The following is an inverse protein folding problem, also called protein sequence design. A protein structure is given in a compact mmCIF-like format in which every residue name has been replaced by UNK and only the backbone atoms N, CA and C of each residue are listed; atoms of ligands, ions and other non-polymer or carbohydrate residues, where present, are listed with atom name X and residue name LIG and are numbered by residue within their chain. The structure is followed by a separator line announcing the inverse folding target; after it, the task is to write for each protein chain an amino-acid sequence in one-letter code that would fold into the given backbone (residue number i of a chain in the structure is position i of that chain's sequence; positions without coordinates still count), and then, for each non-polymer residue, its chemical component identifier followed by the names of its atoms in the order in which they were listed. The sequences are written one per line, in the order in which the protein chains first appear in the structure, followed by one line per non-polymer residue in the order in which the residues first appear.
data_IF_412363774105
#
_entry.id   IF_412363774105
#
_cell.length_a   1.000
_cell.length_b   1.000
_cell.length_c   1.000
_cell.angle_alpha   90.00
_cell.angle_beta   90.00
_cell.angle_gamma   90.00
#
_symmetry.space_group_name_H-M   'P 1'
#
loop_
_entity.id
_entity.type
_entity.pdbx_description
1 polymer ?
#
# COMPACT_ATOMS: atom_id res chain seq x y z
N UNK A 1 -18.01 -4.91 -13.14
CA UNK A 1 -17.04 -6.11 -13.05
C UNK A 1 -18.12 -6.08 -11.83
N UNK A 2 -17.67 -7.38 -10.91
CA UNK A 2 -18.77 -7.88 -9.69
C UNK A 2 -17.23 -7.71 -8.92
N UNK A 3 -17.94 -7.47 -7.72
CA UNK A 3 -17.14 -7.02 -6.48
C UNK A 3 -17.70 -7.80 -5.42
N UNK A 4 -17.02 -8.47 -4.03
CA UNK A 4 -17.40 -8.82 -2.81
C UNK A 4 -16.83 -8.57 -1.75
N UNK A 5 -17.20 -8.04 -0.57
CA UNK A 5 -16.55 -8.35 0.76
C UNK A 5 -16.97 -9.82 1.33
N UNK A 6 -16.12 -10.38 1.81
CA UNK A 6 -15.67 -11.81 2.28
C UNK A 6 -15.60 -11.21 4.23
N UNK A 7 -16.32 -12.35 4.53
CA UNK A 7 -16.15 -12.63 5.87
C UNK A 7 -15.57 -14.42 6.01
N UNK A 8 -13.77 -14.79 5.84
CA UNK A 8 -13.63 -15.90 5.75
C UNK A 8 -14.17 -16.82 7.43
N UNK A 9 -14.33 -15.66 8.48
CA UNK A 9 -14.24 -16.73 9.90
C UNK A 9 -15.79 -17.33 9.30
N UNK A 10 -16.69 -16.23 9.55
CA UNK A 10 -17.89 -16.70 9.57
C UNK A 10 -18.51 -17.41 7.80
N UNK A 11 -17.33 -17.54 6.70
CA UNK A 11 -18.36 -18.29 5.64
C UNK A 11 -19.15 -17.08 5.07
N UNK A 12 -19.08 -15.91 5.31
CA UNK A 12 -20.00 -14.75 4.76
C UNK A 12 -19.74 -14.06 3.74
N UNK A 13 -20.51 -13.30 2.46
CA UNK A 13 -19.55 -12.38 1.68
C UNK A 13 -20.94 -11.69 1.06
N UNK A 14 -20.85 -10.60 1.17
CA UNK A 14 -21.69 -9.30 0.27
C UNK A 14 -21.73 -8.98 -0.84
N UNK A 15 -22.26 -9.02 -1.69
CA UNK A 15 -22.02 -9.10 -3.09
C UNK A 15 -21.82 -7.73 -2.95
N UNK A 16 -21.12 -6.40 -3.91
CA UNK A 16 -21.45 -4.84 -3.86
C UNK A 16 -22.04 -4.74 -5.41
N UNK A 17 -23.09 -4.47 -5.01
CA UNK A 17 -23.40 -3.54 -6.28
C UNK A 17 -22.26 -2.96 -7.43
N UNK A 18 -23.00 -3.06 -8.79
CA UNK A 18 -22.07 -2.16 -9.72
C UNK A 18 -21.42 -0.99 -9.51
N UNK A 19 -20.69 0.17 -9.88
CA UNK A 19 -20.39 1.61 -9.69
C UNK A 19 -21.38 1.41 -10.20
N UNK A 20 -22.34 2.50 -10.36
CA UNK A 20 -23.28 3.55 -11.45
C UNK A 20 -22.37 3.88 -12.57
N UNK A 21 -23.23 3.75 -13.51
CA UNK A 21 -22.34 4.29 -14.74
C UNK A 21 -22.41 5.87 -15.14
N UNK A 22 -23.30 6.81 -14.57
CA UNK A 22 -23.76 8.34 -14.74
C UNK A 22 -22.31 8.37 -13.23
N UNK A 23 -22.26 7.93 -12.19
CA UNK A 23 -21.00 8.55 -11.37
C UNK A 23 -19.37 8.30 -12.07
N UNK A 24 -19.38 6.77 -12.56
CA UNK A 24 -18.65 6.23 -13.57
C UNK A 24 -18.26 7.20 -14.84
N UNK A 25 -19.54 7.90 -15.18
CA UNK A 25 -19.31 8.85 -16.23
C UNK A 25 -18.43 10.32 -15.71
N UNK A 26 -19.49 10.36 -14.88
CA UNK A 26 -19.25 12.13 -13.95
C UNK A 26 -17.42 12.33 -13.88
N UNK A 27 -16.76 11.39 -13.45
CA UNK A 27 -15.19 10.87 -13.35
C UNK A 27 -14.46 10.88 -14.67
N UNK A 28 -15.68 10.44 -16.04
CA UNK A 28 -14.82 10.15 -17.10
C UNK A 28 -15.02 11.49 -17.81
N UNK A 29 -14.14 12.75 -18.16
CA UNK A 29 -14.09 13.60 -18.85
C UNK A 29 -14.12 13.91 -20.50
N UNK A 30 -13.56 12.35 -20.79
CA UNK A 30 -12.84 12.04 -22.03
C UNK A 30 -13.39 10.66 -22.17
N UNK A 31 -13.97 10.43 -23.74
CA UNK A 31 -14.32 8.89 -24.42
C UNK A 31 -12.76 7.92 -24.29
N UNK A 32 -13.63 7.01 -23.22
CA UNK A 32 -11.89 5.83 -23.14
C UNK A 32 -11.32 5.61 -24.44
N UNK A 33 -9.96 6.41 -24.15
CA UNK A 33 -8.83 5.81 -24.41
C UNK A 33 -8.83 4.35 -24.19
N UNK A 34 -8.45 3.43 -25.28
CA UNK A 34 -8.92 2.06 -25.27
C UNK A 34 -8.30 1.18 -24.01
N UNK A 35 -7.55 1.76 -23.15
CA UNK A 35 -6.63 0.70 -22.09
C UNK A 35 -8.05 1.07 -20.75
N UNK A 36 -7.97 -0.48 -20.37
CA UNK A 36 -8.55 -0.61 -19.58
C UNK A 36 -8.12 -0.02 -18.05
N UNK A 37 -8.74 0.84 -17.38
CA UNK A 37 -7.72 1.80 -15.87
C UNK A 37 -7.69 0.53 -15.06
N UNK A 38 -6.49 0.48 -14.49
CA UNK A 38 -5.93 -0.37 -13.59
C UNK A 38 -7.01 0.24 -12.36
N UNK A 39 -7.09 -0.86 -11.31
CA UNK A 39 -8.02 -0.92 -10.59
C UNK A 39 -7.72 -1.42 -9.58
N UNK A 40 -7.99 -0.82 -8.20
CA UNK A 40 -7.83 -1.81 -6.74
C UNK A 40 -8.73 -1.19 -5.88
N UNK A 41 -9.48 -2.30 -5.50
CA UNK A 41 -10.62 -2.49 -4.06
C UNK A 41 -10.30 -2.43 -2.83
N UNK A 42 -10.06 -2.08 -1.60
CA UNK A 42 -10.02 -2.67 -0.57
C UNK A 42 -10.89 -2.00 0.21
N UNK A 43 -10.91 -2.25 1.83
CA UNK A 43 -11.57 -2.14 2.92
C UNK A 43 -11.00 -0.40 3.49
N UNK A 44 -12.06 0.08 3.81
CA UNK A 44 -11.75 1.34 4.64
C UNK A 44 -12.96 1.52 5.37
N UNK A 45 -11.95 2.13 6.85
CA UNK A 45 -12.42 2.60 7.84
C UNK A 45 -13.79 3.26 7.87
N UNK A 46 -15.13 3.32 8.38
CA UNK A 46 -16.23 4.22 8.16
C UNK A 46 -15.62 4.95 9.73
N UNK A 47 -16.36 6.01 9.77
CA UNK A 47 -16.61 7.15 11.23
C UNK A 47 -17.74 6.76 11.65
N UNK A 48 -18.44 5.42 11.17
CA UNK A 48 -19.77 5.06 11.94
C UNK A 48 -19.92 4.41 12.74
N UNK A 49 -20.99 4.58 14.21
CA UNK A 49 -20.83 3.53 15.22
C UNK A 49 -21.24 2.38 15.32
N UNK A 50 -21.29 2.20 14.42
CA UNK A 50 -22.04 0.58 13.79
C UNK A 50 -20.97 -0.32 13.81
N UNK A 51 -20.91 -0.94 14.79
CA UNK A 51 -19.96 -2.43 14.61
C UNK A 51 -19.21 -3.14 13.39
N UNK A 52 -20.57 -3.10 12.47
CA UNK A 52 -20.91 -3.87 11.36
C UNK A 52 -20.52 -3.09 10.06
N UNK A 53 -20.48 -2.41 9.99
CA UNK A 53 -20.68 -1.05 9.14
C UNK A 53 -18.87 -1.11 8.07
N UNK A 54 -18.84 -1.21 7.11
CA UNK A 54 -17.69 -1.31 6.60
C UNK A 54 -18.03 0.07 5.03
N UNK A 55 -16.55 0.23 4.47
CA UNK A 55 -16.86 1.28 3.62
C UNK A 55 -15.56 0.06 2.70
N UNK A 56 -15.74 0.44 1.24
CA UNK A 56 -15.54 -0.14 0.40
C UNK A 56 -14.59 1.05 -0.82
N UNK A 57 -13.46 1.15 -1.00
CA UNK A 57 -12.91 2.43 -1.79
C UNK A 57 -12.35 1.48 -2.93
N UNK A 58 -12.61 2.13 -4.11
CA UNK A 58 -12.44 1.50 -5.02
C UNK A 58 -11.63 2.56 -6.37
N UNK A 59 -10.20 2.68 -6.21
CA UNK A 59 -9.46 3.38 -6.86
C UNK A 59 -9.45 2.73 -8.44
N UNK A 60 -9.24 3.80 -8.94
CA UNK A 60 -9.33 3.86 -10.73
C UNK A 60 -7.75 4.80 -10.88
N UNK A 61 -6.88 4.11 -11.62
CA UNK A 61 -5.88 4.66 -12.31
C UNK A 61 -6.06 5.14 -13.92
N UNK A 62 -6.68 6.43 -14.50
CA UNK A 62 -6.73 6.55 -15.58
C UNK A 62 -5.19 6.89 -15.98
N UNK A 63 -5.56 7.14 -17.23
CA UNK A 63 -4.06 7.45 -18.22
C UNK A 63 -3.60 9.64 -17.50
N UNK A 64 -4.69 10.03 -17.14
CA UNK A 64 -4.43 10.99 -17.10
C UNK A 64 -5.07 11.55 -15.40
N UNK A 65 -5.40 10.57 -14.78
CA UNK A 65 -5.89 11.16 -13.39
C UNK A 65 -5.93 9.92 -12.92
N UNK A 66 -6.46 9.92 -11.44
CA UNK A 66 -6.97 9.42 -10.44
C UNK A 66 -8.78 9.74 -10.00
N UNK A 67 -9.04 8.24 -9.58
CA UNK A 67 -10.54 8.93 -9.45
C UNK A 67 -10.48 7.31 -7.96
N UNK A 68 -11.64 7.43 -6.87
CA UNK A 68 -11.76 7.63 -6.01
C UNK A 68 -13.43 7.28 -5.78
N UNK A 69 -13.92 6.17 -5.85
CA UNK A 69 -15.19 5.85 -4.98
C UNK A 69 -15.33 5.04 -3.91
N UNK A 70 -15.96 5.44 -3.46
CA UNK A 70 -16.26 4.78 -1.63
C UNK A 70 -17.84 4.36 -1.84
N UNK A 71 -17.76 2.93 -1.58
CA UNK A 71 -19.25 2.24 -1.78
C UNK A 71 -19.60 2.36 0.50
N UNK A 72 -20.33 2.66 0.59
CA UNK A 72 -20.75 2.37 2.21
C UNK A 72 -21.97 1.25 2.46
N UNK A 73 -21.75 0.39 3.37
CA UNK A 73 -22.48 -0.69 3.60
C UNK A 73 -23.74 -0.31 4.37
N UNK A 74 -23.90 1.03 5.13
CA UNK A 74 -25.09 1.42 5.68
C UNK A 74 -25.77 2.23 4.87
N UNK A 75 -25.09 3.04 3.45
CA UNK A 75 -26.34 3.94 2.74
C UNK A 75 -26.49 2.65 1.70
N UNK A 76 -25.69 1.60 1.26
CA UNK A 76 -25.54 0.80 0.29
C UNK A 76 -25.61 1.74 -1.14
N UNK A 77 -24.83 2.55 -1.46
CA UNK A 77 -24.80 2.81 -2.67
C UNK A 77 -23.32 3.71 -2.83
N UNK A 78 -22.30 4.02 -3.58
CA UNK A 78 -21.32 4.26 -4.11
C UNK A 78 -21.45 5.84 -4.31
N UNK A 79 -20.65 6.24 -4.01
CA UNK A 79 -19.96 7.84 -3.79
C UNK A 79 -18.69 8.41 -4.74
N UNK A 80 -19.20 9.02 -5.83
CA UNK A 80 -17.64 9.67 -5.85
C UNK A 80 -16.85 10.77 -5.27
N UNK A 81 -15.98 10.31 -4.86
CA UNK A 81 -15.24 10.92 -3.78
C UNK A 81 -13.64 11.84 -3.90
N UNK A 82 -13.21 11.50 -4.82
CA UNK A 82 -11.68 12.24 -4.76
C UNK A 82 -11.57 11.77 -6.75
N UNK A 83 -11.42 13.12 -7.27
CA UNK A 83 -10.40 13.04 -8.66
C UNK A 83 -9.20 13.78 -8.35
N UNK A 84 -7.94 13.64 -8.73
CA UNK A 84 -7.30 14.17 -9.35
C UNK A 84 -6.07 14.23 -10.97
N UNK A 85 -5.94 15.18 -11.46
CA UNK A 85 -5.17 15.08 -12.57
C UNK A 85 -3.51 14.79 -12.13
N UNK A 86 -2.54 13.45 -12.47
CA UNK A 86 -1.63 13.11 -12.70
C UNK A 86 -0.50 14.88 -12.42
N UNK A 87 -0.92 15.92 -13.70
CA UNK A 87 0.07 16.82 -13.56
C UNK A 87 -0.49 17.62 -12.30
N UNK A 88 -1.14 17.49 -11.63
CA UNK A 88 -1.60 18.33 -10.36
C UNK A 88 -0.50 17.50 -9.06
N UNK A 89 -1.09 16.66 -9.11
CA UNK A 89 0.08 14.94 -8.28
C UNK A 89 1.43 15.67 -8.84
N UNK A 90 2.12 16.15 -9.61
CA UNK A 90 3.38 16.46 -9.95
C UNK A 90 3.69 17.48 -10.28
N UNK A 91 3.10 18.44 -9.85
CA UNK A 91 3.46 20.25 -10.01
C UNK A 91 4.73 20.76 -9.57
N UNK A 92 5.81 20.71 -10.33
CA UNK A 92 7.19 21.05 -9.80
C UNK A 92 8.12 19.80 -10.37
N UNK A 93 7.47 18.66 -10.65
CA UNK A 93 8.50 17.66 -10.97
C UNK A 93 8.64 17.19 -12.67
N UNK A 94 8.79 17.80 -13.34
CA UNK A 94 8.71 17.63 -14.54
C UNK A 94 7.53 17.99 -15.37
N UNK A 95 8.17 18.28 -17.05
CA UNK A 95 7.26 19.25 -18.38
C UNK A 95 6.23 17.94 -18.73
N UNK A 96 5.78 16.96 -18.69
CA UNK A 96 5.37 15.54 -19.17
C UNK A 96 4.12 15.83 -18.68
N UNK A 97 2.73 16.03 -19.34
CA UNK A 97 0.90 15.73 -19.25
C UNK A 97 0.97 14.37 -19.42
N UNK A 98 1.60 13.28 -20.18
CA UNK A 98 1.14 12.60 -20.74
C UNK A 98 2.00 11.75 -19.65
N UNK A 99 1.39 10.70 -18.59
CA UNK A 99 2.25 9.61 -17.68
C UNK A 99 1.80 7.98 -18.65
N UNK A 100 2.63 6.93 -19.20
CA UNK A 100 2.17 6.27 -19.38
C UNK A 100 1.71 5.19 -18.30
N UNK A 101 0.97 4.63 -18.95
CA UNK A 101 0.21 3.90 -18.00
C UNK A 101 0.72 2.42 -17.83
N UNK A 102 2.04 2.38 -18.46
CA UNK A 102 3.03 1.33 -18.42
C UNK A 102 3.70 1.84 -17.12
N UNK A 103 4.26 2.57 -16.87
CA UNK A 103 5.54 3.70 -16.38
C UNK A 103 4.78 3.55 -14.94
N UNK A 104 3.79 3.21 -14.22
CA UNK A 104 3.01 4.03 -13.17
C UNK A 104 3.16 2.18 -12.09
N UNK A 105 4.17 2.19 -11.76
CA UNK A 105 3.80 1.30 -11.24
C UNK A 105 3.67 1.44 -9.31
N UNK A 106 2.75 1.23 -8.88
CA UNK A 106 1.67 1.66 -7.64
C UNK A 106 2.23 0.09 -6.66
N UNK A 107 3.52 0.11 -5.63
CA UNK A 107 3.90 -1.10 -5.25
C UNK A 107 3.66 -0.51 -3.64
N UNK A 108 3.04 -1.32 -2.67
CA UNK A 108 2.51 -1.65 -1.63
C UNK A 108 1.28 -0.95 -1.18
N UNK A 109 0.54 -1.24 -0.34
CA UNK A 109 -0.99 -0.09 0.12
C UNK A 109 -0.07 -0.45 1.80
N UNK A 110 -0.40 1.16 2.49
CA UNK A 110 0.21 1.05 3.84
C UNK A 110 -0.90 2.15 4.48
N UNK A 111 -1.73 1.82 5.42
CA UNK A 111 -2.58 2.74 6.48
C UNK A 111 -1.59 3.22 7.66
N UNK A 112 -2.04 3.83 7.52
CA UNK A 112 -1.25 5.60 8.69
C UNK A 112 -1.89 6.49 9.19
N UNK A 113 -2.51 6.70 10.30
CA UNK A 113 -3.31 8.33 10.62
C UNK A 113 -4.24 8.78 9.90
N UNK A 114 -5.02 7.58 9.65
CA UNK A 114 -6.08 7.91 8.30
C UNK A 114 -5.68 8.39 6.90
N UNK A 115 -4.50 8.12 6.20
CA UNK A 115 -4.15 8.21 5.38
C UNK A 115 -3.80 7.04 4.75
N UNK A 116 -3.70 6.74 3.74
CA UNK A 116 -3.34 5.95 2.51
C UNK A 116 -2.09 6.08 1.72
N UNK A 117 -1.05 5.45 1.79
CA UNK A 117 -0.14 5.57 1.50
C UNK A 117 0.43 4.26 0.09
N UNK A 118 1.51 4.90 -0.82
CA UNK A 118 1.80 3.91 -2.04
C UNK A 118 2.62 4.60 -2.29
N UNK A 119 3.97 3.73 -2.79
CA UNK A 119 4.88 4.35 -3.25
C UNK A 119 4.70 3.73 -4.50
N UNK A 120 5.37 4.84 -5.43
CA UNK A 120 4.97 5.90 -6.23
C UNK A 120 6.50 5.92 -7.16
N UNK A 121 6.60 5.43 -8.65
CA UNK A 121 8.10 5.27 -8.81
C UNK A 121 7.07 6.01 -10.73
N UNK A 122 7.05 7.14 -10.30
CA UNK A 122 6.90 8.05 -11.97
C UNK A 122 7.47 9.01 -12.16
N UNK A 123 8.01 8.68 -13.44
CA UNK A 123 8.69 9.41 -14.34
C UNK A 123 10.45 9.09 -13.91
N UNK A 124 10.86 7.53 -13.21
CA UNK A 124 12.18 7.73 -12.24
C UNK A 124 12.58 7.98 -11.09
N UNK A 125 11.34 9.30 -10.82
CA UNK A 125 11.57 9.54 -9.28
C UNK A 125 10.51 8.67 -8.61
N UNK A 126 10.96 8.10 -7.10
CA UNK A 126 10.47 7.57 -6.39
C UNK A 126 9.69 8.77 -5.34
N UNK A 127 8.37 8.22 -5.37
CA UNK A 127 7.71 9.70 -4.03
C UNK A 127 6.80 8.69 -3.53
N UNK A 128 6.26 8.79 -2.62
CA UNK A 128 4.73 8.43 -1.72
C UNK A 128 3.76 9.24 -2.53
N UNK A 129 2.49 8.17 -3.09
CA UNK A 129 0.94 9.05 -2.87
C UNK A 129 0.26 8.52 -1.68
N UNK A 130 -0.11 9.85 -1.50
CA UNK A 130 -1.07 10.09 0.03
C UNK A 130 -2.55 10.30 -0.84
N UNK A 131 -3.43 9.70 0.05
CA UNK A 131 -4.68 9.52 -0.25
C UNK A 131 -5.27 10.28 1.66
N UNK A 132 -5.56 11.28 2.22
CA UNK A 132 -6.25 11.35 2.94
C UNK A 132 -7.86 11.38 3.35
N UNK A 133 -8.54 10.13 3.64
CA UNK A 133 -9.60 9.41 4.28
C UNK A 133 -10.13 10.89 4.97
N UNK A 134 -9.89 11.64 5.35
CA UNK A 134 -10.76 12.07 6.30
C UNK A 134 -11.08 13.60 5.05
N UNK A 135 -10.24 13.96 4.63
CA UNK A 135 -10.64 15.18 3.55
C UNK A 135 -10.93 14.78 2.04
N UNK A 136 -10.67 13.25 1.86
CA UNK A 136 -11.12 12.66 0.26
C UNK A 136 -9.82 13.47 -0.48
N UNK A 137 -8.57 14.02 -0.06
CA UNK A 137 -7.46 14.39 -1.16
C UNK A 137 -6.64 13.72 -1.30
N UNK A 138 -6.26 13.89 -2.41
CA UNK A 138 -4.72 13.70 -3.33
C UNK A 138 -3.31 14.37 -2.90
N UNK A 139 -2.42 13.91 -2.29
CA UNK A 139 -0.87 14.46 -2.10
C UNK A 139 0.05 13.60 -2.46
N UNK A 140 1.12 14.06 -2.80
CA UNK A 140 2.03 13.59 -2.55
C UNK A 140 3.42 14.21 -1.58
N UNK A 141 4.01 12.79 -1.41
CA UNK A 141 5.07 12.99 -0.05
C UNK A 141 6.50 12.90 -0.42
N UNK A 142 7.89 13.17 -0.22
CA UNK A 142 8.83 12.84 -0.83
C UNK A 142 9.68 12.00 0.04
N UNK A 143 9.95 11.03 -0.37
CA UNK A 143 10.93 9.98 0.17
C UNK A 143 12.03 10.38 1.24
N UNK A 144 12.93 9.65 2.21
CA UNK A 144 14.31 9.83 2.40
C UNK A 144 15.14 9.71 1.50
N UNK A 145 16.11 10.93 1.72
CA UNK A 145 16.80 11.40 0.35
C UNK A 145 17.97 10.14 -0.01
N UNK A 146 17.96 9.26 0.88
CA UNK A 146 19.16 7.98 0.65
C UNK A 146 17.83 6.67 -0.11
N UNK A 147 18.51 6.61 -1.41
CA UNK A 147 18.31 5.84 -2.10
C UNK A 147 17.74 4.12 -1.53
N UNK A 148 16.41 3.33 -1.79
CA UNK A 148 15.60 2.85 -1.32
C UNK A 148 15.53 1.74 -2.25
N UNK A 149 15.62 0.27 -2.23
CA UNK A 149 15.50 -0.60 -2.87
C UNK A 149 14.40 -0.91 -3.44
N UNK A 150 13.59 -0.98 -4.51
CA UNK A 150 12.22 -1.37 -5.26
C UNK A 150 11.96 -2.43 -4.02
N UNK A 151 10.21 -2.33 -3.78
CA UNK A 151 10.16 -3.08 -2.92
C UNK A 151 10.31 -3.28 -1.82
N UNK A 152 10.88 -2.48 -1.02
CA UNK A 152 12.30 -2.07 -0.20
C UNK A 152 11.32 -1.12 0.92
N UNK A 153 9.99 -1.08 0.96
CA UNK A 153 9.29 0.23 1.73
C UNK A 153 8.48 -0.17 2.46
N UNK A 154 8.09 0.62 4.05
CA UNK A 154 6.42 0.71 4.40
C UNK A 154 6.43 1.85 5.27
N UNK A 155 5.47 1.58 5.37
CA UNK A 155 4.42 3.26 6.18
C UNK A 155 4.05 2.34 7.34
N UNK A 156 4.23 3.26 8.26
CA UNK A 156 3.53 2.71 9.90
C UNK A 156 3.50 3.41 10.63
N UNK A 157 2.62 3.46 12.10
CA UNK A 157 2.77 4.59 12.91
C UNK A 157 3.89 4.37 13.81
N UNK A 158 4.68 5.46 13.96
CA UNK A 158 5.67 5.49 15.05
C UNK A 158 5.24 6.27 16.23
N UNK A 159 4.03 6.05 16.58
CA UNK A 159 3.72 7.26 18.24
C UNK A 159 3.22 8.70 18.03
N UNK A 160 2.87 9.22 18.48
CA UNK A 160 3.02 10.80 18.99
C UNK A 160 2.74 10.99 17.59
N UNK A 161 1.60 10.40 16.76
CA UNK A 161 1.11 11.12 15.56
C UNK A 161 2.45 11.70 14.38
N UNK A 162 3.41 10.40 14.65
CA UNK A 162 4.61 10.59 14.01
C UNK A 162 4.74 9.55 12.69
N UNK A 163 4.84 9.98 11.54
CA UNK A 163 4.97 8.77 10.61
C UNK A 163 6.39 7.86 10.60
N UNK A 164 6.22 6.76 10.70
CA UNK A 164 7.08 5.79 10.24
C UNK A 164 7.14 5.52 9.16
N UNK A 165 8.67 5.36 8.27
CA UNK A 165 8.94 4.73 7.22
C UNK A 165 10.37 3.41 7.94
N UNK A 166 9.98 1.80 7.24
CA UNK A 166 10.93 1.64 7.01
C UNK A 166 11.26 1.34 5.41
N UNK A 167 12.99 1.40 5.34
CA UNK A 167 13.44 1.29 3.67
C UNK A 167 14.10 0.28 4.18
N UNK A 168 15.00 -0.65 2.74
CA UNK A 168 15.70 -1.42 2.46
C UNK A 168 16.44 -0.49 2.02
N UNK A 169 18.17 -0.65 2.45
CA UNK A 169 18.93 0.25 1.89
C UNK A 169 20.17 -0.83 0.75
N UNK A 170 20.73 -0.87 0.09
CA UNK A 170 21.54 -1.99 -0.33
C UNK A 170 23.26 -1.32 -0.62
N UNK A 171 24.28 -1.37 -0.02
CA UNK A 171 25.17 -0.82 -0.10
C UNK A 171 26.19 -1.70 -0.35
N UNK A 172 27.03 -1.94 -1.29
CA UNK A 172 28.21 -2.73 -1.69
C UNK A 172 27.65 -4.39 -1.20
N UNK A 173 26.82 -4.72 -1.80
CA UNK A 173 25.91 -6.02 -1.19
C UNK A 173 25.71 -6.42 0.07
N UNK A 174 25.57 -5.59 0.84
CA UNK A 174 25.28 -6.00 1.85
C UNK A 174 23.59 -4.95 2.18
N UNK A 175 22.59 -5.58 3.02
CA UNK A 175 21.18 -5.15 2.98
C UNK A 175 20.79 -4.35 4.41
N UNK A 176 20.78 -3.39 4.57
CA UNK A 176 20.36 -3.06 5.85
C UNK A 176 18.54 -2.34 5.62
N UNK A 177 18.05 -2.71 7.12
CA UNK A 177 16.91 -2.19 7.02
C UNK A 177 16.68 -0.65 7.96
N UNK A 178 16.48 0.65 7.30
CA UNK A 178 16.47 1.83 7.72
C UNK A 178 15.51 2.42 8.03
N UNK A 179 14.93 2.64 9.52
CA UNK A 179 13.88 3.02 9.83
C UNK A 179 14.14 4.87 10.23
N UNK A 180 13.15 5.12 9.50
CA UNK A 180 13.08 6.57 9.64
C UNK A 180 11.60 7.48 10.44
N UNK A 181 11.94 8.66 11.13
CA UNK A 181 10.99 9.21 11.38
C UNK A 181 10.70 10.70 10.83
N UNK A 182 9.06 11.11 10.43
CA UNK A 182 8.99 12.33 9.96
C UNK A 182 8.26 12.49 10.97
N UNK A 183 8.71 14.44 11.48
CA UNK A 183 7.72 14.68 12.56
C UNK A 183 6.32 15.14 12.24
N UNK A 184 5.50 15.68 12.58
CA UNK A 184 3.87 15.66 12.51
C UNK A 184 3.47 15.86 10.99
N UNK A 185 2.14 15.16 10.79
CA UNK A 185 1.08 15.17 10.07
C UNK A 185 1.27 17.07 9.33
N UNK A 186 1.41 17.14 7.74
CA UNK A 186 0.98 17.62 7.02
C UNK A 186 2.49 19.18 6.98
N UNK A 187 3.11 19.11 7.66
CA UNK A 187 4.12 20.68 7.29
C UNK A 187 5.04 20.08 6.45
N UNK A 188 4.61 20.53 5.16
CA UNK A 188 5.61 20.46 4.37
C UNK A 188 7.15 20.26 4.28
N UNK A 189 7.61 20.73 5.42
CA UNK A 189 8.70 20.97 6.08
C UNK A 189 9.21 20.11 6.82
N UNK A 190 8.97 18.93 7.09
CA UNK A 190 9.33 18.35 8.34
C UNK A 190 10.44 17.23 7.07
N UNK A 191 11.31 17.06 7.57
CA UNK A 191 12.18 16.00 6.45
C UNK A 191 12.39 14.75 7.45
N UNK A 192 12.87 13.83 7.12
CA UNK A 192 12.82 12.29 7.25
C UNK A 192 14.29 12.45 8.08
N UNK A 193 13.95 11.82 8.90
CA UNK A 193 15.19 11.92 10.01
C UNK A 193 15.47 10.09 10.20
N UNK A 194 16.52 9.81 9.92
CA UNK A 194 17.11 8.72 10.08
C UNK A 194 17.45 7.89 11.42
N UNK A 195 16.30 7.23 12.01
CA UNK A 195 16.21 6.92 13.68
C UNK A 195 16.96 5.57 13.68
N UNK A 196 17.18 4.85 13.04
CA UNK A 196 18.06 3.36 13.26
C UNK A 196 18.17 3.09 11.85
N UNK A 197 19.60 2.02 11.65
CA UNK A 197 19.83 1.16 10.88
C UNK A 197 19.91 0.07 11.59
N UNK A 198 19.72 -1.44 10.98
CA UNK A 198 19.60 -2.49 11.52
C UNK A 198 19.75 -3.37 10.23
N UNK A 199 21.27 -4.41 10.72
CA UNK A 199 21.66 -5.03 9.44
C UNK A 199 20.71 -6.56 8.79
N UNK A 200 20.47 -6.86 7.62
CA UNK A 200 19.65 -7.82 8.03
C UNK A 200 20.49 -9.15 7.45
N UNK A 201 21.19 -8.55 6.38
CA UNK A 201 22.22 -9.36 5.51
C UNK A 201 23.00 -9.12 4.38
N UNK A 202 23.75 -10.39 4.23
CA UNK A 202 24.70 -9.90 3.20
C UNK A 202 24.46 -11.33 1.83
N UNK A 203 24.51 -10.94 1.25
CA UNK A 203 24.08 -12.10 -0.30
C UNK A 203 23.17 -13.03 -0.28
N UNK A 204 21.60 -12.14 0.23
CA UNK A 204 20.62 -12.48 -0.06
C UNK A 204 19.43 -11.44 -0.74
N UNK A 205 18.24 -11.73 -1.14
CA UNK A 205 18.23 -10.61 -1.19
C UNK A 205 16.67 -10.74 -0.17
N UNK A 206 16.00 -8.98 0.50
CA UNK A 206 15.03 -8.66 1.45
C UNK A 206 14.87 -7.88 0.58
N UNK A 207 13.04 -8.43 1.29
CA UNK A 207 11.71 -7.26 0.64
C UNK A 207 10.42 -7.04 1.72
N UNK A 208 10.00 -5.89 1.59
CA UNK A 208 9.18 -5.85 2.40
C UNK A 208 7.96 -6.50 2.34
N UNK A 209 6.99 -8.00 2.69
CA UNK A 209 6.08 -8.23 2.17
C UNK A 209 5.18 -7.70 2.86
N UNK A 210 4.66 -7.02 4.05
CA UNK A 210 3.70 -6.35 4.87
C UNK A 210 3.62 -5.52 5.82
N UNK A 211 3.16 -4.81 6.10
CA UNK A 211 3.49 -3.94 7.78
C UNK A 211 2.04 -3.50 7.74
N UNK A 212 1.87 -3.51 9.38
CA UNK A 212 0.69 -3.35 10.68
C UNK A 212 1.06 -2.17 11.23
N UNK A 213 0.21 -1.63 12.31
CA UNK A 213 0.57 -1.02 13.37
C UNK A 213 1.38 -1.43 14.30
N UNK A 214 1.81 -2.74 14.14
CA UNK A 214 3.12 -3.09 15.37
C UNK A 214 4.13 -4.44 14.75
N UNK A 215 3.71 -4.92 13.53
CA UNK A 215 4.72 -5.61 12.80
C UNK A 215 4.86 -5.25 11.49
N UNK A 216 6.59 -5.26 11.26
CA UNK A 216 6.61 -5.30 9.85
C UNK A 216 7.41 -7.09 9.23
N UNK A 217 6.16 -7.19 8.05
CA UNK A 217 7.22 -8.80 7.51
C UNK A 217 7.92 -8.49 6.49
N UNK A 218 8.86 -9.23 7.15
CA UNK A 218 10.34 -9.00 5.22
C UNK A 218 10.01 -10.57 5.12
N UNK A 219 10.67 -10.47 3.46
CA UNK A 219 10.78 -11.68 3.02
C UNK A 219 12.39 -11.84 2.58
N UNK A 220 12.99 -12.61 3.12
CA UNK A 220 14.75 -12.68 2.62
C UNK A 220 14.58 -14.38 1.91
N UNK A 221 14.86 -13.75 0.72
CA UNK A 221 15.56 -15.02 -0.63
C UNK A 221 16.86 -15.02 -0.33
N UNK A 222 17.26 -16.63 0.40
CA UNK A 222 18.57 -17.43 -0.24
C UNK A 222 18.76 -16.98 -1.22
N UNK A 223 19.95 -17.73 -2.01
CA UNK A 223 20.87 -17.45 -3.17
C UNK A 223 20.17 -18.63 -3.85
N UNK A 224 19.89 -18.28 -5.53
CA UNK A 224 19.23 -19.53 -5.99
C UNK A 224 19.89 -20.65 -6.29
N UNK A 225 19.64 -21.85 -5.98
CA UNK A 225 19.83 -22.94 -5.85
C UNK A 225 19.34 -23.93 -7.27
N UNK A 226 20.16 -24.48 -7.97
CA UNK A 226 19.04 -25.27 -9.06
C UNK A 226 19.18 -26.74 -8.52
N UNK A 227 18.59 -27.49 -8.30
CA UNK A 227 18.14 -28.77 -8.71
C UNK A 227 17.40 -29.29 -9.42
N UNK A 228 18.24 -30.82 -10.10
CA UNK A 228 17.83 -31.10 -10.87
C UNK A 228 16.76 -30.25 -12.33
N UNK A 229 17.41 -29.01 -12.91
CA UNK A 229 17.16 -28.11 -13.90
C UNK A 229 16.14 -27.18 -13.02
N UNK A 230 15.52 -27.20 -11.71
CA UNK A 230 14.53 -26.40 -11.62
C UNK A 230 15.18 -25.31 -10.30
N UNK A 231 14.95 -24.35 -10.43
CA UNK A 231 15.66 -23.41 -9.41
C UNK A 231 14.44 -23.52 -8.37
N UNK A 232 15.12 -23.33 -7.18
CA UNK A 232 14.61 -23.12 -5.90
C UNK A 232 15.08 -22.20 -4.92
N UNK A 233 14.45 -21.33 -4.05
CA UNK A 233 14.73 -20.64 -3.27
C UNK A 233 14.57 -20.69 -2.09
N UNK A 234 14.89 -20.51 -1.00
CA UNK A 234 14.46 -20.75 0.47
C UNK A 234 14.50 -19.68 0.55
N UNK A 235 12.50 -19.37 0.88
CA UNK A 235 12.40 -17.94 1.58
C UNK A 235 12.52 -18.05 2.88
N UNK A 236 13.20 -17.30 3.69
CA UNK A 236 12.95 -17.00 5.11
C UNK A 236 12.01 -15.23 5.75
N UNK A 237 11.23 -15.96 5.86
CA UNK A 237 9.97 -14.11 6.99
C UNK A 237 10.96 -14.45 7.92
N UNK A 238 11.11 -13.30 8.24
CA UNK A 238 11.64 -12.37 9.42
C UNK A 238 10.42 -11.05 9.94
N UNK A 239 9.97 -11.27 11.15
CA UNK A 239 9.09 -10.75 12.04
C UNK A 239 9.93 -9.33 12.38
N UNK A 240 9.64 -7.87 12.20
CA UNK A 240 9.99 -6.73 13.44
C UNK A 240 9.31 -6.11 13.70
N UNK A 241 9.14 -6.13 15.06
CA UNK A 241 8.06 -5.31 15.78
C UNK A 241 8.86 -3.74 15.81
N UNK A 242 7.53 -3.22 15.59
CA UNK A 242 7.87 -1.77 14.85
C UNK A 242 8.19 -0.69 15.99
N UNK A 243 8.08 -1.09 17.38
CA UNK A 243 8.16 -0.14 18.57
C UNK A 243 9.51 -0.33 19.19
N UNK A 244 9.42 -2.24 19.20
CA UNK A 244 11.09 -2.41 19.57
C UNK A 244 12.40 -2.61 18.95
N UNK A 245 11.81 -2.56 17.45
CA UNK A 245 13.06 -3.02 16.51
C UNK A 245 13.75 -4.57 16.88
N UNK A 246 12.92 -5.06 17.18
CA UNK A 246 13.46 -6.61 17.69
C UNK A 246 12.96 -7.42 16.49
N UNK A 247 14.24 -8.39 16.22
CA UNK A 247 13.71 -8.97 15.29
C UNK A 247 13.20 -10.54 15.35
N UNK A 248 12.42 -11.65 14.73
CA UNK A 248 12.24 -12.86 15.04
C UNK A 248 11.62 -13.46 14.20
N UNK A 249 12.24 -14.69 13.77
CA UNK A 249 12.16 -15.54 12.89
C UNK A 249 10.46 -15.73 12.89
N UNK A 250 9.89 -16.12 11.94
CA UNK A 250 8.65 -16.85 11.70
C UNK A 250 8.36 -18.12 11.34
N UNK A 251 8.95 -17.93 9.86
CA UNK A 251 9.46 -19.37 9.56
C UNK A 251 10.14 -19.20 7.71
N UNK A 252 10.80 -20.77 7.65
CA UNK A 252 11.78 -21.10 6.07
C UNK A 252 10.27 -21.90 5.56
N UNK A 253 10.00 -21.34 4.08
CA UNK A 253 9.71 -21.84 3.14
C UNK A 253 10.32 -22.54 1.71
N UNK A 254 10.23 -23.47 1.40
CA UNK A 254 11.38 -23.77 0.43
C UNK A 254 10.43 -23.76 -1.09
N UNK A 255 10.47 -22.85 -1.84
CA UNK A 255 9.80 -22.54 -2.85
C UNK A 255 10.08 -22.39 -3.92
N UNK A 256 9.15 -23.29 -4.79
CA UNK A 256 9.65 -23.26 -6.52
C UNK A 256 9.82 -21.82 -7.32
N UNK A 257 8.68 -20.79 -5.93
CA UNK A 257 8.47 -19.76 -6.68
C UNK A 257 8.60 -18.41 -5.74
N UNK A 258 9.47 -17.55 -6.41
CA UNK A 258 9.75 -16.48 -5.36
C UNK A 258 9.09 -15.48 -4.97
N UNK A 259 7.93 -15.35 -6.18
CA UNK A 259 6.45 -14.18 -6.11
C UNK A 259 5.29 -14.40 -5.52
N UNK A 260 5.32 -15.46 -4.48
CA UNK A 260 3.89 -15.28 -3.95
C UNK A 260 3.35 -14.04 -2.45
N UNK A 261 2.32 -13.41 -3.44
CA UNK A 261 2.38 -12.42 -2.48
C UNK A 261 1.91 -13.15 -1.35
N UNK A 262 2.20 -12.34 -0.01
CA UNK A 262 1.86 -12.76 1.26
C UNK A 262 1.29 -11.25 2.03
N UNK A 263 0.72 -11.81 2.44
CA UNK A 263 -0.59 -11.08 3.03
C UNK A 263 -0.79 -10.94 5.07
N UNK A 264 -0.59 -10.12 5.65
CA UNK A 264 -0.89 -9.83 7.28
C UNK A 264 -2.22 -10.00 7.51
N UNK A 265 -2.42 -10.86 8.34
CA UNK A 265 -4.26 -10.92 8.26
C UNK A 265 -4.15 -10.10 9.66
N UNK A 266 -4.37 -8.55 9.47
CA UNK A 266 -4.91 -8.24 10.91
C UNK A 266 -5.82 -7.12 10.92
N UNK A 267 -6.30 -7.39 11.93
CA UNK A 267 -7.80 -6.48 12.14
C UNK A 267 -8.63 -7.12 10.92
N UNK A 268 -9.52 -8.17 11.26
CA UNK A 268 -10.77 -8.34 10.83
C UNK A 268 -11.72 -7.23 10.69
N UNK A 269 -12.45 -7.14 9.25
CA UNK A 269 -13.50 -6.43 8.97
C UNK A 269 -14.77 -6.74 9.97
N UNK A 270 -15.07 -5.79 10.43
CA UNK A 270 -16.43 -6.39 11.55
C UNK A 270 -17.38 -7.53 11.05
N UNK A 271 -17.22 -8.41 11.86
CA UNK A 271 -18.31 -9.57 11.30
C UNK A 271 -19.14 -9.23 10.33
N UNK A 272 -19.53 -9.71 9.43
CA UNK A 272 -20.88 -9.44 8.51
C UNK A 272 -21.88 -10.28 9.27
N UNK A 273 -22.00 -10.77 10.48
CA UNK A 273 -22.80 -11.63 11.32
C UNK A 273 -23.25 -10.64 12.54
N UNK A 274 -25.00 -9.86 11.94
CA UNK A 274 -25.85 -9.50 12.90
C UNK A 274 -25.56 -9.77 14.22
N UNK A 275 -25.43 -8.48 15.58
CA UNK A 275 -25.00 -9.68 16.65
C UNK A 275 -26.13 -10.32 16.86
N UNK A 276 -26.24 -11.05 17.86
CA UNK A 276 -27.23 -11.78 18.33
C UNK A 276 -27.23 -11.20 19.47
N UNK A 277 -28.72 -10.79 19.53
CA UNK A 277 -29.64 -9.92 20.54
C UNK A 277 -29.57 -11.01 21.62
#
# INVERSE_FOLDING_TARGET
MEAAVCDPLHRKYVLLPPVPDDLAASMMHHPATAHTPWCEAFLVPLDEEAETAFGVMWMLHFTTRLAVFVYSSTTRHWQAVASKEWNELLLGKGKSTMVSPIDRDFYGRYYAYGCFYWESTMMGKKDLLVFDTRRMEFSSCDLPPKELCPLGLAIVEAGEARLGLFGIHVEAGKFDLCYYIKGNKCESSSQWQLEKTIPICSGCWPDIKAATGRYLLLGKFGPMRFVNSTAHEDLEYISVDVKTLQLARVCTKSSGFAFSKTWIYTNFPPSLSSPKI
#
